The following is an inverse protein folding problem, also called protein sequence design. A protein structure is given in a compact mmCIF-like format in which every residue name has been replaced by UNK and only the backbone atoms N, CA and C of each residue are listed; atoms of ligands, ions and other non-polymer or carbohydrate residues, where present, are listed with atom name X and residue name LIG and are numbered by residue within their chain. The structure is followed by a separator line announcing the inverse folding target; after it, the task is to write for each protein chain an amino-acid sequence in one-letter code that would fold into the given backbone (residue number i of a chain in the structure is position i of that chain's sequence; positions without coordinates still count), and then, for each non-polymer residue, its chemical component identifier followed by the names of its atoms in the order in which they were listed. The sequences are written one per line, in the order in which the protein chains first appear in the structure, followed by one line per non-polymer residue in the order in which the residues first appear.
data_IF_735734836650
#
_entry.id   IF_735734836650
#
_cell.length_a   1.000
_cell.length_b   1.000
_cell.length_c   1.000
_cell.angle_alpha   90.00
_cell.angle_beta   90.00
_cell.angle_gamma   90.00
#
_symmetry.space_group_name_H-M   'P 1'
#
loop_
_entity.id
_entity.type
_entity.pdbx_description
1 polymer ?
#
# COMPACT_ATOMS: atom_id res chain seq x y z
N UNK A 1 -59.78 23.58 26.47
CA UNK A 1 -59.23 24.19 24.89
C UNK A 1 -58.39 24.56 24.94
N UNK A 2 -57.71 25.30 25.73
CA UNK A 2 -56.50 26.39 25.05
C UNK A 2 -55.25 25.53 25.24
N UNK A 3 -54.67 25.05 26.84
CA UNK A 3 -53.58 24.19 26.73
C UNK A 3 -53.97 22.98 25.45
N UNK A 4 -55.12 22.58 25.19
CA UNK A 4 -54.63 21.44 23.71
C UNK A 4 -54.15 22.47 22.48
N UNK A 5 -54.58 23.37 22.43
CA UNK A 5 -53.93 24.36 21.20
C UNK A 5 -52.77 24.85 21.48
N UNK A 6 -52.38 25.19 22.58
CA UNK A 6 -50.63 25.59 22.59
C UNK A 6 -50.61 24.08 22.62
N UNK A 7 -50.15 23.27 22.53
CA UNK A 7 -49.46 21.94 22.58
C UNK A 7 -49.84 21.13 21.21
N UNK A 8 -50.48 21.71 20.62
CA UNK A 8 -50.82 22.14 18.89
C UNK A 8 -50.00 22.54 17.77
N UNK A 9 -49.97 23.33 18.50
CA UNK A 9 -49.10 24.83 17.85
C UNK A 9 -47.51 24.44 18.29
N UNK A 10 -46.81 24.22 19.40
CA UNK A 10 -45.39 23.61 19.95
C UNK A 10 -45.21 22.05 18.71
N UNK A 11 -46.22 21.47 18.50
CA UNK A 11 -46.07 20.41 17.81
C UNK A 11 -45.49 20.39 16.21
N UNK A 12 -46.56 21.47 16.06
CA UNK A 12 -46.67 21.60 14.72
C UNK A 12 -45.04 22.84 14.13
N UNK A 13 -44.68 23.53 15.37
CA UNK A 13 -43.50 24.24 14.98
C UNK A 13 -42.39 23.26 14.97
N UNK A 14 -42.38 22.44 15.97
CA UNK A 14 -41.07 21.44 16.51
C UNK A 14 -40.69 20.92 15.21
N UNK A 15 -42.20 20.15 14.67
CA UNK A 15 -42.31 19.66 13.03
C UNK A 15 -41.85 20.12 11.93
N UNK A 16 -42.51 21.30 11.53
CA UNK A 16 -42.25 22.25 10.51
C UNK A 16 -40.96 22.79 10.89
N UNK A 17 -39.94 23.24 11.91
CA UNK A 17 -39.00 23.11 12.16
C UNK A 17 -37.98 22.50 11.76
N UNK A 18 -38.21 21.06 12.42
CA UNK A 18 -37.08 20.45 12.50
C UNK A 18 -37.31 19.54 10.61
N UNK A 19 -38.53 19.45 9.97
CA UNK A 19 -38.69 18.81 8.84
C UNK A 19 -38.19 19.74 7.76
N UNK A 20 -38.53 21.07 7.88
CA UNK A 20 -38.20 22.11 6.93
C UNK A 20 -36.92 22.24 6.95
N UNK A 21 -36.21 22.56 8.11
CA UNK A 21 -35.31 22.57 8.43
C UNK A 21 -33.77 21.70 7.88
N UNK A 22 -34.58 20.28 8.11
CA UNK A 22 -33.44 19.18 8.14
C UNK A 22 -33.74 19.17 5.88
N UNK A 23 -34.88 19.22 5.45
CA UNK A 23 -35.43 19.26 4.27
C UNK A 23 -34.79 20.35 3.64
N UNK A 24 -34.36 21.46 4.04
CA UNK A 24 -34.06 22.75 3.43
C UNK A 24 -32.14 22.42 3.50
N UNK A 25 -31.46 21.87 4.59
CA UNK A 25 -30.63 21.33 5.15
C UNK A 25 -29.95 20.54 3.98
N UNK A 26 -30.52 19.58 3.58
CA UNK A 26 -30.29 18.06 2.90
C UNK A 26 -30.29 18.80 1.30
N UNK A 27 -31.62 19.68 1.17
CA UNK A 27 -31.44 20.34 -0.73
C UNK A 27 -30.12 21.42 -0.68
N UNK A 28 -30.23 22.25 0.17
CA UNK A 28 -28.64 22.68 -0.09
C UNK A 28 -27.08 22.29 0.15
N UNK A 29 -27.00 21.22 0.62
CA UNK A 29 -26.27 19.95 0.22
C UNK A 29 -26.14 19.50 -0.65
N UNK A 30 -27.30 18.98 -1.22
CA UNK A 30 -27.73 18.28 -2.50
C UNK A 30 -27.29 19.38 -3.76
N UNK A 31 -27.14 20.55 -3.83
CA UNK A 31 -26.53 21.92 -4.68
C UNK A 31 -25.14 21.34 -4.73
N UNK A 32 -24.62 21.93 -3.25
CA UNK A 32 -23.27 21.93 -3.60
C UNK A 32 -22.33 20.65 -4.09
N UNK A 33 -22.99 19.44 -3.47
CA UNK A 33 -22.53 17.52 -4.33
C UNK A 33 -22.70 17.97 -5.77
N UNK A 34 -24.34 18.73 -6.34
CA UNK A 34 -24.70 18.40 -7.82
C UNK A 34 -23.52 19.13 -8.54
N UNK A 35 -22.86 19.83 -8.48
CA UNK A 35 -21.81 20.76 -8.89
C UNK A 35 -20.69 19.65 -8.46
N UNK A 36 -20.08 19.21 -7.86
CA UNK A 36 -19.25 18.28 -8.31
C UNK A 36 -19.23 17.21 -8.77
N UNK A 37 -20.89 16.17 -8.49
CA UNK A 37 -21.32 15.49 -9.70
C UNK A 37 -21.37 16.28 -11.06
N UNK A 38 -21.31 17.23 -11.37
CA UNK A 38 -20.67 17.48 -12.81
C UNK A 38 -19.71 17.55 -13.34
N UNK A 39 -18.49 18.33 -12.54
CA UNK A 39 -17.24 17.85 -12.74
C UNK A 39 -16.97 16.28 -12.36
N UNK A 40 -17.29 15.48 -12.00
CA UNK A 40 -16.87 14.34 -12.09
C UNK A 40 -17.17 13.58 -13.53
N UNK A 41 -18.54 14.16 -13.91
CA UNK A 41 -19.64 13.67 -15.10
C UNK A 41 -18.57 14.47 -16.32
N UNK A 42 -18.09 15.73 -16.27
CA UNK A 42 -17.07 16.73 -17.13
C UNK A 42 -15.30 15.69 -16.98
N UNK A 43 -15.11 15.10 -15.92
CA UNK A 43 -14.28 14.19 -16.60
C UNK A 43 -14.21 12.93 -17.18
N UNK A 44 -15.71 12.08 -16.99
CA UNK A 44 -15.63 11.02 -17.31
C UNK A 44 -16.00 11.22 -18.86
N UNK A 45 -16.44 12.45 -19.49
CA UNK A 45 -17.07 12.70 -20.67
C UNK A 45 -15.49 12.77 -21.49
N UNK A 46 -14.44 13.23 -20.60
CA UNK A 46 -13.05 13.25 -21.67
C UNK A 46 -12.97 11.79 -22.25
N UNK A 47 -12.90 11.01 -21.47
CA UNK A 47 -12.52 9.52 -21.61
C UNK A 47 -13.39 8.70 -22.54
N UNK A 48 -14.85 9.36 -22.54
CA UNK A 48 -15.87 8.84 -23.61
C UNK A 48 -15.57 9.39 -25.08
N UNK A 49 -14.99 10.21 -25.22
CA UNK A 49 -14.71 10.97 -26.72
C UNK A 49 -13.40 9.68 -27.25
N UNK A 50 -12.67 9.67 -26.14
CA UNK A 50 -11.33 8.64 -26.67
C UNK A 50 -12.23 7.00 -26.84
N UNK A 51 -13.21 6.82 -26.23
CA UNK A 51 -13.70 5.44 -26.27
C UNK A 51 -14.12 5.13 -27.76
N UNK A 52 -14.55 6.39 -28.45
CA UNK A 52 -14.89 6.08 -29.83
C UNK A 52 -14.26 5.65 -30.50
N UNK A 53 -12.57 6.24 -30.34
CA UNK A 53 -11.89 5.99 -31.31
C UNK A 53 -11.01 4.63 -30.61
N UNK A 54 -11.03 3.93 -30.57
CA UNK A 54 -10.82 2.95 -29.57
C UNK A 54 -9.41 2.97 -28.47
N UNK A 55 -8.91 4.39 -27.69
CA UNK A 55 -8.31 4.73 -27.37
C UNK A 55 -7.76 4.38 -25.90
N UNK A 56 -6.47 4.49 -25.42
CA UNK A 56 -6.17 3.85 -23.32
C UNK A 56 -6.41 5.00 -23.39
N UNK A 57 -6.77 4.81 -21.87
CA UNK A 57 -6.50 5.85 -20.80
C UNK A 57 -5.33 6.84 -20.89
N UNK A 58 -4.27 6.79 -21.19
CA UNK A 58 -2.83 7.39 -21.04
C UNK A 58 -2.74 8.54 -22.28
N UNK A 59 -3.87 8.17 -23.15
CA UNK A 59 -3.58 9.24 -24.20
C UNK A 59 -5.06 10.23 -24.00
N UNK A 60 -5.72 10.12 -23.47
CA UNK A 60 -6.86 10.78 -23.05
C UNK A 60 -6.23 12.14 -21.69
N UNK A 61 -5.00 11.40 -21.08
CA UNK A 61 -4.53 12.13 -20.06
C UNK A 61 -3.92 13.76 -20.18
N UNK A 62 -3.23 14.18 -21.51
CA UNK A 62 -3.54 15.62 -21.69
C UNK A 62 -4.88 16.72 -21.99
N UNK A 63 -5.85 15.76 -22.42
CA UNK A 63 -6.72 16.38 -22.55
C UNK A 63 -7.80 16.49 -21.18
N UNK A 64 -7.75 15.71 -20.17
CA UNK A 64 -8.02 15.59 -19.09
C UNK A 64 -7.59 16.46 -18.31
N UNK A 65 -6.21 16.67 -17.99
CA UNK A 65 -5.00 17.70 -17.73
C UNK A 65 -5.94 19.31 -18.06
N UNK A 66 -6.23 19.56 -19.39
CA UNK A 66 -6.48 20.58 -19.29
C UNK A 66 -7.97 21.21 -19.30
N UNK A 67 -8.78 19.77 -18.99
CA UNK A 67 -10.08 20.52 -19.20
C UNK A 67 -10.73 20.72 -17.20
N UNK A 68 -10.29 19.76 -16.35
CA UNK A 68 -9.87 20.51 -14.62
C UNK A 68 -8.90 21.01 -14.50
N UNK A 69 -9.21 22.19 -14.08
CA UNK A 69 -8.07 22.92 -12.74
C UNK A 69 -7.85 21.87 -12.08
N UNK A 70 -6.74 22.34 -11.24
CA UNK A 70 -5.82 21.38 -10.13
C UNK A 70 -7.52 21.26 -8.93
N UNK A 71 -8.29 22.22 -8.34
CA UNK A 71 -9.42 22.39 -7.37
C UNK A 71 -10.36 21.34 -8.00
N UNK A 72 -10.61 21.38 -8.94
CA UNK A 72 -11.26 20.71 -9.54
C UNK A 72 -11.23 19.05 -9.31
N UNK A 73 -9.36 18.62 -9.87
CA UNK A 73 -9.22 17.49 -10.29
C UNK A 73 -9.02 17.05 -8.34
N UNK A 74 -8.77 17.89 -7.45
CA UNK A 74 -8.55 17.53 -6.09
C UNK A 74 -10.00 17.07 -5.42
N UNK A 75 -10.92 17.83 -5.99
CA UNK A 75 -12.70 17.46 -5.69
C UNK A 75 -13.01 15.64 -5.96
N UNK A 76 -12.65 15.43 -7.33
CA UNK A 76 -13.08 14.62 -7.87
C UNK A 76 -12.27 13.21 -8.63
N UNK A 77 -10.88 13.20 -8.49
CA UNK A 77 -10.02 12.58 -8.69
C UNK A 77 -10.32 10.94 -8.38
N UNK A 78 -9.87 11.01 -6.11
CA UNK A 78 -10.46 9.85 -5.75
C UNK A 78 -11.21 8.80 -5.71
N UNK A 79 -12.52 9.60 -6.38
CA UNK A 79 -13.76 9.24 -6.73
C UNK A 79 -13.51 8.31 -7.99
N UNK A 80 -13.21 9.31 -8.88
CA UNK A 80 -12.93 8.56 -9.99
C UNK A 80 -12.00 7.07 -10.52
N UNK A 81 -10.95 6.88 -9.49
CA UNK A 81 -10.02 6.18 -9.07
C UNK A 81 -10.42 5.02 -8.57
N UNK A 82 -11.69 5.36 -7.60
CA UNK A 82 -12.86 4.26 -6.88
C UNK A 82 -13.65 3.63 -7.66
N UNK A 83 -13.85 4.55 -8.83
CA UNK A 83 -14.76 3.77 -9.61
C UNK A 83 -14.04 3.04 -10.87
N UNK A 84 -12.79 3.28 -10.89
CA UNK A 84 -12.48 2.20 -11.55
C UNK A 84 -11.48 2.62 -13.29
N UNK A 85 -11.44 4.76 -12.75
CA UNK A 85 -10.31 4.98 -13.55
C UNK A 85 -8.94 4.68 -13.25
N UNK A 86 -7.90 4.24 -14.37
CA UNK A 86 -6.86 3.79 -13.99
C UNK A 86 -5.85 4.71 -13.35
N UNK A 87 -5.68 5.65 -12.84
CA UNK A 87 -4.06 6.74 -12.27
C UNK A 87 -2.97 5.52 -12.09
N UNK A 88 -2.05 6.22 -12.76
CA UNK A 88 -0.48 5.66 -12.39
C UNK A 88 -0.46 6.34 -10.95
N UNK A 89 -0.19 5.59 -9.92
CA UNK A 89 0.03 5.41 -8.77
C UNK A 89 2.21 5.66 -8.96
N UNK A 90 2.82 6.97 -9.09
CA UNK A 90 4.02 6.88 -8.59
C UNK A 90 4.42 6.46 -7.31
N UNK A 91 5.60 5.63 -7.75
CA UNK A 91 6.16 4.63 -6.75
C UNK A 91 7.28 5.46 -6.10
N UNK A 92 8.54 5.92 -7.01
CA UNK A 92 9.37 6.83 -6.50
C UNK A 92 9.33 8.46 -6.63
N UNK A 93 8.33 8.79 -6.61
CA UNK A 93 7.84 10.48 -6.69
C UNK A 93 6.71 10.86 -6.37
N UNK A 94 6.89 12.20 -5.86
CA UNK A 94 5.68 12.81 -4.94
C UNK A 94 4.25 12.74 -6.28
N UNK A 95 2.87 12.11 -5.63
CA UNK A 95 2.11 12.56 -6.92
C UNK A 95 1.87 14.25 -7.13
N UNK A 96 1.49 14.02 -8.56
CA UNK A 96 1.57 15.71 -8.95
C UNK A 96 0.39 15.70 -9.73
N UNK A 97 -0.89 16.47 -9.20
CA UNK A 97 -2.06 16.91 -9.27
C UNK A 97 -2.11 17.59 -10.80
N UNK A 98 -1.56 18.26 -11.26
CA UNK A 98 -1.12 19.10 -11.99
C UNK A 98 -1.18 18.37 -13.26
N UNK A 99 -0.26 17.05 -13.66
CA UNK A 99 -0.17 16.30 -14.49
C UNK A 99 -0.51 14.70 -13.96
N UNK A 100 -1.62 14.98 -13.86
CA UNK A 100 -2.04 13.53 -13.70
C UNK A 100 -1.99 12.87 -15.09
N UNK A 101 -1.36 11.69 -14.83
CA UNK A 101 -1.17 10.04 -15.56
C UNK A 101 -1.65 9.10 -15.41
N UNK A 102 -2.41 8.35 -16.49
CA UNK A 102 -3.17 7.08 -16.46
C UNK A 102 -2.41 5.70 -17.30
N UNK A 103 -2.85 4.99 -16.75
CA UNK A 103 -2.04 3.57 -17.48
C UNK A 103 -2.19 3.33 -18.51
N UNK A 104 -1.67 2.80 -19.35
CA UNK A 104 -2.05 2.13 -20.81
C UNK A 104 -3.23 1.09 -20.71
N UNK A 105 -4.34 1.33 -20.37
CA UNK A 105 -5.33 0.49 -20.28
C UNK A 105 -6.61 0.88 -21.39
N UNK A 106 -7.14 -0.01 -21.86
CA UNK A 106 -8.04 0.36 -22.77
C UNK A 106 -9.80 0.64 -22.32
N UNK A 107 -9.82 1.73 -23.00
CA UNK A 107 -11.33 2.11 -22.31
C UNK A 107 -12.52 1.52 -22.72
N UNK A 108 -13.45 0.80 -21.77
CA UNK A 108 -14.43 0.20 -21.53
C UNK A 108 -15.91 1.30 -21.83
N UNK A 109 -16.97 1.02 -22.52
CA UNK A 109 -17.51 1.90 -22.94
C UNK A 109 -18.63 1.60 -22.13
N UNK A 110 -18.31 0.46 -21.59
CA UNK A 110 -20.31 0.35 -20.91
C UNK A 110 -20.24 0.15 -19.21
N UNK A 111 -18.40 0.11 -18.66
CA UNK A 111 -18.00 0.45 -17.87
C UNK A 111 -18.26 2.35 -17.27
N UNK A 112 -17.57 2.83 -18.23
CA UNK A 112 -17.60 4.02 -18.07
C UNK A 112 -19.62 4.70 -18.19
N UNK A 113 -19.91 4.48 -19.23
CA UNK A 113 -21.39 4.39 -18.57
C UNK A 113 -22.46 4.54 -17.86
N UNK A 114 -21.98 3.00 -17.17
CA UNK A 114 -21.76 2.84 -15.48
C UNK A 114 -21.33 3.57 -14.38
N UNK A 115 -20.24 4.12 -14.55
CA UNK A 115 -19.76 4.79 -13.87
C UNK A 115 -20.16 6.50 -13.64
N UNK A 116 -20.40 6.32 -15.11
CA UNK A 116 -21.36 7.94 -14.98
C UNK A 116 -22.88 7.84 -14.45
N UNK A 117 -23.27 6.44 -14.35
CA UNK A 117 -24.96 6.56 -13.98
C UNK A 117 -24.68 6.17 -11.78
N UNK A 118 -23.43 5.60 -11.94
CA UNK A 118 -23.38 6.08 -10.12
C UNK A 118 -23.19 7.09 -9.64
N UNK A 119 -22.28 8.17 -10.73
CA UNK A 119 -22.11 9.27 -10.12
C UNK A 119 -23.03 9.96 -10.22
N UNK A 120 -24.43 10.01 -10.97
CA UNK A 120 -25.65 10.77 -11.26
C UNK A 120 -26.40 10.12 -9.59
N UNK A 121 -26.18 9.21 -9.69
CA UNK A 121 -26.88 8.07 -8.26
C UNK A 121 -26.85 8.99 -7.23
N UNK A 122 -25.62 9.84 -7.08
CA UNK A 122 -25.12 9.97 -5.85
C UNK A 122 -24.43 9.05 -5.37
N UNK A 123 -23.84 7.79 -5.48
CA UNK A 123 -23.45 7.28 -4.53
C UNK A 123 -21.51 7.12 -4.33
N UNK A 124 -21.72 8.16 -4.71
CA UNK A 124 -19.75 8.74 -4.62
C UNK A 124 -19.75 9.86 -4.08
N UNK A 125 -20.91 10.20 -3.81
CA UNK A 125 -21.08 11.87 -3.11
C UNK A 125 -19.66 11.78 -1.56
N UNK A 126 -19.69 11.25 -0.87
CA UNK A 126 -19.22 10.96 0.21
C UNK A 126 -17.48 11.11 -0.23
N UNK A 127 -16.91 10.46 -1.24
CA UNK A 127 -15.98 10.37 -1.44
C UNK A 127 -15.24 11.57 -2.10
N UNK A 128 -16.43 12.53 -2.35
CA UNK A 128 -15.96 13.33 -3.15
C UNK A 128 -15.00 14.39 -2.22
N UNK A 129 -14.05 15.24 -2.43
CA UNK A 129 -13.08 16.24 -1.42
C UNK A 129 -12.14 15.02 -0.66
N UNK A 130 -12.15 13.72 -1.01
CA UNK A 130 -11.17 13.10 -0.19
C UNK A 130 -9.47 13.27 -0.53
N UNK A 131 -9.13 13.62 0.69
CA UNK A 131 -7.60 13.92 0.34
C UNK A 131 -6.96 13.23 -0.71
N UNK A 132 -6.47 13.88 -1.78
CA UNK A 132 -5.55 13.05 -2.68
C UNK A 132 -4.51 12.66 -2.86
N UNK A 133 -3.79 13.52 -1.90
CA UNK A 133 -2.00 13.58 -1.81
C UNK A 133 -2.17 12.23 -0.83
N UNK A 134 -2.69 12.06 0.22
CA UNK A 134 -2.77 11.22 1.20
C UNK A 134 -3.50 9.73 0.42
N UNK A 135 -4.29 9.53 -0.61
CA UNK A 135 -5.32 8.61 -1.33
C UNK A 135 -4.11 8.07 -2.45
N UNK A 136 -2.82 8.81 -2.69
CA UNK A 136 -1.88 8.26 -3.18
C UNK A 136 -0.60 8.50 -2.88
N UNK A 137 -0.65 8.97 -1.68
CA UNK A 137 1.06 8.53 -0.91
C UNK A 137 0.39 7.30 0.20
N UNK A 138 -0.46 7.37 0.58
CA UNK A 138 -0.99 6.15 1.72
C UNK A 138 -0.06 5.07 1.36
N UNK A 139 0.53 4.40 0.13
CA UNK A 139 1.51 3.56 -0.35
C UNK A 139 2.91 3.68 -0.66
N UNK A 140 3.37 5.39 -0.68
CA UNK A 140 4.60 5.30 -1.04
C UNK A 140 5.65 4.97 -0.51
N UNK A 141 5.15 4.77 1.15
CA UNK A 141 6.31 3.96 1.85
C UNK A 141 6.64 3.08 1.83
N UNK A 142 5.52 2.12 1.29
CA UNK A 142 5.28 0.46 1.37
C UNK A 142 5.76 0.41 -0.14
N UNK A 143 5.71 1.47 -1.40
CA UNK A 143 6.40 0.90 -2.45
C UNK A 143 7.50 1.54 -3.21
N UNK A 144 8.21 2.29 -1.91
CA UNK A 144 9.65 2.17 -2.05
C UNK A 144 10.58 1.54 -0.65
N UNK A 145 10.07 0.70 -0.14
CA UNK A 145 10.58 0.14 0.89
C UNK A 145 10.65 -1.50 -0.39
N UNK A 146 9.45 -1.78 -0.53
CA UNK A 146 9.56 -3.08 -1.70
C UNK A 146 10.29 -2.93 -3.09
N UNK A 147 10.44 -1.77 -3.27
CA UNK A 147 11.14 -1.34 -4.65
C UNK A 147 12.86 -1.27 -4.13
N UNK A 148 13.13 -1.08 -2.89
CA UNK A 148 14.53 -1.24 -2.30
C UNK A 148 15.04 -2.72 -2.52
N UNK A 149 13.53 -3.79 -1.64
CA UNK A 149 13.99 -5.03 -1.56
C UNK A 149 13.90 -5.74 -3.09
N UNK A 150 13.42 -5.43 -4.07
CA UNK A 150 13.56 -5.63 -5.43
C UNK A 150 14.79 -5.49 -5.48
N UNK A 151 15.13 -4.03 -5.72
CA UNK A 151 17.17 -3.89 -6.13
C UNK A 151 17.58 -4.19 -5.68
N UNK A 152 17.43 -5.07 -4.44
CA UNK A 152 18.65 -6.23 -3.76
C UNK A 152 18.55 -7.47 -4.51
N UNK A 153 17.15 -7.72 -4.58
CA UNK A 153 17.07 -8.75 -5.19
C UNK A 153 17.68 -9.00 -6.66
N UNK A 154 17.57 -8.22 -7.47
CA UNK A 154 18.35 -8.24 -8.75
C UNK A 154 19.92 -7.28 -8.46
N UNK A 155 20.28 -6.95 -7.92
CA UNK A 155 21.47 -6.46 -8.22
C UNK A 155 22.45 -7.25 -7.06
N UNK A 156 22.06 -8.20 -5.76
CA UNK A 156 22.97 -8.71 -4.88
C UNK A 156 22.41 -10.14 -5.09
N UNK A 157 20.72 -10.56 -4.64
CA UNK A 157 20.86 -12.16 -4.14
C UNK A 157 21.06 -12.84 -5.36
N UNK A 158 20.34 -12.68 -6.63
CA UNK A 158 20.63 -12.89 -7.84
C UNK A 158 22.40 -13.20 -8.34
N UNK A 159 23.30 -12.71 -7.75
CA UNK A 159 24.64 -12.84 -7.88
C UNK A 159 25.31 -13.56 -6.50
N UNK A 160 24.93 -13.79 -5.62
CA UNK A 160 25.11 -14.41 -4.84
C UNK A 160 25.37 -16.23 -5.15
N UNK A 161 26.41 -16.59 -4.32
CA UNK A 161 26.09 -18.54 -4.51
C UNK A 161 26.35 -18.60 -3.50
N UNK A 162 26.17 -19.44 -3.09
CA UNK A 162 25.89 -20.45 -1.74
C UNK A 162 26.52 -21.80 -1.94
N UNK A 163 27.56 -21.86 -0.93
CA UNK A 163 28.07 -23.30 -0.35
C UNK A 163 27.20 -23.71 -0.10
N UNK A 164 26.93 -24.82 -0.76
CA UNK A 164 26.10 -26.26 -0.07
C UNK A 164 26.73 -27.29 1.15
N UNK A 165 27.88 -26.89 1.01
CA UNK A 165 28.42 -27.89 2.23
C UNK A 165 28.52 -27.10 3.36
N UNK A 166 28.89 -25.73 3.20
CA UNK A 166 28.55 -25.34 4.78
C UNK A 166 27.43 -24.61 5.12
N UNK A 167 25.96 -24.66 4.15
CA UNK A 167 25.34 -24.09 4.01
C UNK A 167 25.03 -22.50 4.37
N UNK A 168 25.82 -21.27 3.40
CA UNK A 168 26.50 -19.90 3.93
C UNK A 168 26.04 -19.64 2.52
N UNK A 169 25.18 -18.94 2.20
CA UNK A 169 25.23 -17.91 1.15
C UNK A 169 26.35 -16.84 0.88
N UNK A 170 27.42 -16.61 0.12
CA UNK A 170 28.18 -15.81 -0.22
C UNK A 170 28.03 -14.77 -0.92
N UNK A 171 27.91 -13.56 -0.40
CA UNK A 171 27.77 -12.56 -1.13
C UNK A 171 28.89 -11.65 -2.05
N UNK A 172 29.08 -11.53 -3.32
CA UNK A 172 29.92 -11.14 -4.28
C UNK A 172 30.09 -9.63 -4.27
N UNK A 173 29.50 -8.89 -3.53
CA UNK A 173 29.23 -7.90 -4.03
C UNK A 173 28.95 -7.02 -2.64
N UNK A 174 29.95 -5.43 -2.33
CA UNK A 174 29.79 -4.67 -1.10
C UNK A 174 28.74 -3.94 -1.16
N UNK A 175 27.95 -4.38 -0.10
CA UNK A 175 26.38 -3.40 -0.56
C UNK A 175 26.34 -2.00 -0.03
N UNK A 176 27.64 -1.78 0.63
CA UNK A 176 27.76 -0.20 0.82
C UNK A 176 27.90 0.75 -0.09
N UNK A 177 28.04 -0.07 -1.51
CA UNK A 177 28.69 0.59 -2.79
C UNK A 177 27.18 1.37 -3.44
N UNK A 178 26.19 0.08 -3.10
CA UNK A 178 24.95 -0.08 -3.53
C UNK A 178 23.48 0.65 -2.90
N UNK A 179 23.83 0.56 -1.68
CA UNK A 179 22.56 1.30 -1.06
C UNK A 179 23.29 2.17 0.01
N UNK A 180 21.92 3.35 0.19
CA UNK A 180 22.47 4.12 1.00
C UNK A 180 22.12 3.63 2.80
N UNK A 181 22.87 4.37 3.43
CA UNK A 181 22.37 4.08 5.34
C UNK A 181 20.65 3.64 5.42
N UNK A 182 19.38 4.44 4.57
CA UNK A 182 18.58 4.28 4.74
C UNK A 182 18.13 3.34 4.22
N UNK A 183 18.32 3.05 3.14
CA UNK A 183 18.40 1.63 2.10
C UNK A 183 18.94 0.02 2.63
N UNK A 184 19.79 0.59 3.69
CA UNK A 184 20.53 -0.58 3.98
C UNK A 184 19.48 -1.15 5.24
N UNK A 185 19.11 -0.02 6.26
CA UNK A 185 18.27 -0.36 7.19
C UNK A 185 16.93 -1.17 7.06
N UNK A 186 16.44 -0.81 6.21
CA UNK A 186 15.09 -1.39 5.45
C UNK A 186 15.71 -3.06 5.01
N UNK A 187 17.08 -3.12 4.25
CA UNK A 187 16.75 -5.01 3.99
C UNK A 187 17.16 -5.42 5.18
N UNK A 188 18.32 -5.01 5.57
CA UNK A 188 19.01 -6.61 6.92
C UNK A 188 18.04 -7.11 7.16
N UNK A 189 17.11 -6.80 8.01
CA UNK A 189 16.15 -8.11 8.64
C UNK A 189 15.53 -8.82 7.67
N UNK A 190 15.39 -7.84 6.00
CA UNK A 190 14.76 -8.95 5.30
C UNK A 190 15.88 -9.79 4.49
N UNK A 191 17.21 -9.53 4.18
CA UNK A 191 17.83 -10.27 3.86
C UNK A 191 18.46 -11.16 4.59
N UNK A 192 18.30 -11.18 6.17
CA UNK A 192 18.89 -12.52 6.81
C UNK A 192 17.56 -13.33 6.55
N UNK A 193 16.14 -13.06 6.42
CA UNK A 193 15.31 -14.11 6.39
C UNK A 193 14.68 -14.70 5.25
N UNK A 194 14.90 -13.52 4.51
CA UNK A 194 14.98 -14.55 2.80
C UNK A 194 15.82 -15.11 1.73
N UNK A 195 16.81 -15.06 2.56
CA UNK A 195 18.26 -15.94 2.56
C UNK A 195 18.02 -17.97 3.16
N UNK A 196 17.14 -18.33 2.15
CA UNK A 196 16.65 -19.83 1.90
C UNK A 196 17.95 -20.57 0.95
N UNK A 197 18.04 -21.93 0.86
CA UNK A 197 18.95 -22.63 0.08
C UNK A 197 17.93 -22.73 -1.27
N UNK A 198 17.12 -23.03 -1.06
CA UNK A 198 15.78 -23.47 -1.83
C UNK A 198 15.66 -22.00 -3.49
N UNK A 199 16.69 -21.04 -2.98
CA UNK A 199 16.65 -20.12 -3.99
C UNK A 199 18.02 -20.38 -5.18
N UNK A 200 18.67 -21.54 -4.55
CA UNK A 200 20.06 -21.90 -5.06
C UNK A 200 19.88 -23.12 -5.84
N UNK A 201 20.31 -23.44 -7.20
CA UNK A 201 20.47 -24.37 -7.60
C UNK A 201 21.43 -25.55 -7.17
N UNK A 202 21.78 -26.57 -7.51
CA UNK A 202 23.08 -27.51 -7.20
C UNK A 202 24.42 -27.20 -6.92
N UNK A 203 24.32 -26.21 -7.92
CA UNK A 203 26.14 -25.84 -8.03
C UNK A 203 25.98 -24.55 -7.65
N UNK A 204 24.79 -23.94 -6.77
CA UNK A 204 24.83 -22.85 -5.74
C UNK A 204 24.71 -21.53 -6.42
N UNK A 205 24.92 -21.72 -7.36
CA UNK A 205 23.94 -20.51 -8.43
C UNK A 205 22.75 -19.80 -8.10
N UNK A 206 21.97 -18.66 -7.96
CA UNK A 206 20.54 -18.40 -7.89
C UNK A 206 19.71 -18.80 -8.44
N UNK A 207 18.51 -19.20 -9.22
CA UNK A 207 17.41 -20.04 -10.11
C UNK A 207 16.68 -18.66 -10.39
N UNK A 208 16.89 -18.24 -11.24
CA UNK A 208 16.33 -16.96 -11.52
C UNK A 208 14.79 -16.51 -11.38
N UNK A 209 14.09 -18.42 -12.18
CA UNK A 209 12.33 -18.48 -11.73
C UNK A 209 12.64 -17.97 -10.44
N UNK A 210 13.14 -18.15 -9.48
CA UNK A 210 12.87 -18.28 -8.28
C UNK A 210 13.11 -16.26 -7.63
N UNK A 211 13.97 -16.30 -8.26
CA UNK A 211 13.87 -14.39 -7.71
C UNK A 211 12.68 -13.70 -8.40
N UNK A 212 12.67 -14.36 -9.53
CA UNK A 212 10.89 -13.56 -9.58
C UNK A 212 10.13 -13.96 -9.06
N UNK A 213 10.01 -14.94 -8.63
CA UNK A 213 8.97 -15.56 -7.59
C UNK A 213 9.09 -14.73 -6.34
N UNK A 214 10.33 -14.49 -5.65
CA UNK A 214 10.58 -13.77 -4.58
C UNK A 214 10.38 -12.04 -5.11
N UNK A 215 10.48 -11.43 -5.84
CA UNK A 215 9.77 -10.42 -6.43
C UNK A 215 8.57 -10.14 -6.21
N UNK A 216 7.86 -11.60 -7.08
CA UNK A 216 6.43 -11.34 -6.71
C UNK A 216 5.95 -11.46 -5.17
N UNK A 217 6.39 -12.14 -4.49
CA UNK A 217 6.24 -12.05 -2.89
C UNK A 217 6.35 -10.75 -1.92
N UNK A 218 7.31 -10.08 -2.46
CA UNK A 218 7.67 -8.86 -2.02
C UNK A 218 6.27 -7.85 -2.76
N UNK A 219 6.21 -7.69 -3.79
CA UNK A 219 4.82 -7.23 -4.49
C UNK A 219 3.48 -7.63 -3.70
N UNK A 220 3.56 -8.90 -3.37
CA UNK A 220 2.09 -9.25 -2.28
C UNK A 220 2.45 -8.84 -0.80
N UNK A 221 3.36 -8.17 -0.55
CA UNK A 221 3.64 -8.08 0.93
C UNK A 221 3.58 -8.96 1.75
N UNK A 222 3.89 -10.20 1.59
CA UNK A 222 4.36 -11.07 2.07
C UNK A 222 5.98 -11.24 3.02
N UNK A 223 6.51 -10.06 2.79
CA UNK A 223 7.42 -10.00 3.69
C UNK A 223 7.53 -8.37 4.07
N UNK A 224 6.49 -7.58 3.98
CA UNK A 224 6.21 -6.62 4.38
C UNK A 224 6.92 -6.11 6.44
N UNK A 225 6.52 -7.10 6.75
CA UNK A 225 7.16 -7.08 8.40
C UNK A 225 8.45 -7.15 8.47
N UNK A 226 9.24 -7.85 7.81
CA UNK A 226 10.49 -8.11 7.72
C UNK A 226 11.50 -6.48 7.28
N UNK A 227 10.39 -5.91 6.39
CA UNK A 227 11.08 -4.82 5.16
C UNK A 227 10.98 -3.56 6.74
N UNK A 228 10.27 -3.35 7.20
CA UNK A 228 9.55 -2.97 8.65
C UNK A 228 10.43 -3.03 9.93
N UNK A 229 11.05 -3.88 9.90
CA UNK A 229 11.31 -4.58 10.87
C UNK A 229 12.94 -3.82 11.63
N UNK A 230 13.52 -2.68 12.76
CA UNK A 230 14.04 -2.16 12.78
C UNK A 230 15.44 -3.33 13.06
N UNK A 231 16.31 -2.90 12.11
CA UNK A 231 17.31 -3.73 12.50
C UNK A 231 18.45 -3.80 13.91
N UNK A 232 18.25 -3.01 14.64
CA UNK A 232 19.15 -3.00 16.05
C UNK A 232 18.31 -3.84 16.61
N UNK A 233 16.59 -3.24 16.76
CA UNK A 233 15.72 -4.63 17.83
C UNK A 233 16.04 -5.78 17.51
N UNK A 234 16.12 -5.94 16.06
CA UNK A 234 16.19 -8.02 15.32
C UNK A 234 17.86 -8.26 15.91
N UNK A 235 19.38 -7.32 15.82
CA UNK A 235 19.97 -7.61 16.34
C UNK A 235 19.89 -7.87 18.34
N UNK A 236 19.10 -7.10 18.54
CA UNK A 236 18.93 -6.98 20.31
C UNK A 236 18.75 -8.59 20.65
N UNK A 237 17.20 -9.10 19.64
CA UNK A 237 16.57 -10.28 20.00
C UNK A 237 17.59 -11.33 19.54
N UNK A 238 18.25 -11.46 18.20
CA UNK A 238 19.45 -12.38 18.50
C UNK A 238 20.46 -13.01 18.98
N UNK A 239 20.99 -11.60 19.68
CA UNK A 239 22.02 -11.78 20.62
C UNK A 239 21.34 -11.80 21.84
N UNK A 240 20.49 -11.67 22.50
CA UNK A 240 19.52 -12.54 23.59
C UNK A 240 19.27 -13.77 23.43
N UNK A 241 18.29 -14.24 22.33
CA UNK A 241 18.50 -15.67 22.30
C UNK A 241 19.53 -16.17 21.95
N UNK A 242 20.70 -16.09 21.54
CA UNK A 242 22.10 -16.47 21.55
C UNK A 242 22.76 -16.83 22.94
N UNK A 243 22.70 -16.11 24.15
CA UNK A 243 22.97 -15.68 25.36
C UNK A 243 22.32 -16.42 26.50
N UNK A 244 20.65 -16.81 26.12
CA UNK A 244 19.89 -17.39 26.57
C UNK A 244 20.54 -19.15 26.38
N UNK A 245 20.79 -19.16 24.66
CA UNK A 245 21.32 -20.29 24.51
C UNK A 245 22.23 -20.85 25.02
N UNK A 246 23.41 -19.88 25.21
CA UNK A 246 24.78 -20.34 25.96
C UNK A 246 24.68 -20.52 27.30
N UNK A 247 23.52 -20.02 28.05
CA UNK A 247 23.32 -19.91 29.69
C UNK A 247 22.41 -21.42 29.79
N UNK A 248 21.59 -21.66 29.19
CA UNK A 248 20.71 -22.90 29.03
C UNK A 248 21.88 -23.88 28.98
N UNK A 249 22.97 -24.18 27.94
CA UNK A 249 24.09 -25.08 27.93
C UNK A 249 24.45 -25.01 29.21
N UNK A 250 25.15 -24.12 29.48
CA UNK A 250 26.01 -24.08 30.93
C UNK A 250 25.66 -24.41 31.95
N UNK A 251 24.25 -24.19 32.04
CA UNK A 251 23.74 -24.45 33.17
C UNK A 251 23.18 -26.25 33.08
N UNK A 252 22.78 -27.01 31.89
CA UNK A 252 23.18 -28.41 31.82
C UNK A 252 24.27 -29.16 31.97
N UNK A 253 25.31 -28.75 31.66
CA UNK A 253 26.24 -29.17 31.85
C UNK A 253 26.99 -29.14 32.88
N UNK A 254 26.33 -27.68 34.19
CA UNK A 254 26.74 -28.03 35.35
C UNK A 254 25.79 -29.13 36.29
N UNK A 255 24.63 -29.11 35.47
CA UNK A 255 23.48 -30.34 36.00
C UNK A 255 24.47 -31.73 36.16
N UNK A 256 24.94 -31.90 34.63
CA UNK A 256 25.47 -33.02 34.18
C UNK A 256 26.26 -33.94 35.05
N UNK A 257 27.61 -32.71 35.49
CA UNK A 257 28.43 -32.42 36.14
C UNK A 257 28.30 -32.51 37.67
N UNK A 258 27.53 -32.38 38.12
CA UNK A 258 26.79 -32.40 39.48
C UNK A 258 26.18 -34.06 39.75
N UNK A 259 25.70 -34.52 38.70
CA UNK A 259 24.88 -35.76 38.85
C UNK A 259 25.91 -36.94 38.25
N UNK A 260 27.02 -36.60 37.86
CA UNK A 260 28.63 -37.68 37.54
C UNK A 260 29.51 -37.68 38.61
N UNK A 261 29.10 -36.38 39.80
CA UNK A 261 30.42 -36.37 40.86
C UNK A 261 29.40 -37.57 42.20
N UNK A 262 27.73 -36.99 42.37
CA UNK A 262 27.50 -37.87 43.32
C UNK A 262 27.26 -38.97 42.87
N UNK A 263 27.21 -39.42 41.35
CA UNK A 263 27.14 -41.04 41.35
C UNK A 263 28.67 -41.91 41.59
N UNK A 264 30.02 -40.64 41.50
CA UNK A 264 30.76 -40.92 41.81
C UNK A 264 31.55 -41.17 43.23
N UNK A 265 30.67 -40.82 44.34
CA UNK A 265 30.52 -40.87 45.64
C UNK A 265 29.85 -41.59 46.33
N UNK A 266 28.68 -42.94 45.78
CA UNK A 266 28.26 -43.71 46.11
C UNK A 266 29.11 -44.94 46.12
N UNK A 267 29.50 -45.63 47.19
CA UNK A 267 30.70 -46.97 47.70
C UNK A 267 29.89 -48.01 47.13
#
# INVERSE_FOLDING_TARGET
METIISILLALLSAFLGGYFGAWFQHSFQNRKVNKVRKIAIKALDVFCRYVKQGQTFDKAASEFNNSLDVVEKRAVLVALCKLGIPVVKPINDLFQIEDVKFEHKLIDKDTLELMKGQVNKGNCDDIFFSDVDAYFSSNTRLLAVRAVAKKYVDLVFSTCKCDKEKQVVNYSVNMSLLFTPGELNIINVFRKRSCWQDYFDENGKAIPEKMEELKTEIDLGLWDTYLFWDWEAYQNLQNQNYLAGVIANAMNANIQNSIKLDNQKQP
#
